data_IF_974827265627
#
_entry.id   IF_974827265627
#
_cell.length_a   1.000
_cell.length_b   1.000
_cell.length_c   1.000
_cell.angle_alpha   90.00
_cell.angle_beta   90.00
_cell.angle_gamma   90.00
#
_symmetry.space_group_name_H-M   'P 1'
#
loop_
_entity.id
_entity.type
_entity.pdbx_description
1 polymer ?
#
# COMPACT_ATOMS: atom_id res chain seq x y z
N UNK A 1 -11.42 -16.54 25.93
CA UNK A 1 -12.55 -15.57 26.70
C UNK A 1 -12.37 -13.75 26.51
N UNK A 2 -11.22 -13.46 26.27
CA UNK A 2 -10.95 -12.17 25.78
C UNK A 2 -11.38 -11.44 24.25
N UNK A 3 -11.07 -12.49 23.36
CA UNK A 3 -11.65 -12.28 21.83
C UNK A 3 -13.15 -12.18 22.02
N UNK A 4 -13.76 -12.99 22.73
CA UNK A 4 -15.36 -12.76 22.79
C UNK A 4 -16.10 -11.51 23.62
N UNK A 5 -15.24 -11.12 24.27
CA UNK A 5 -15.49 -9.82 25.52
C UNK A 5 -15.22 -8.39 24.47
N UNK A 6 -14.63 -8.69 23.63
CA UNK A 6 -13.79 -7.24 22.66
C UNK A 6 -14.90 -7.65 21.06
N UNK A 7 -15.21 -8.79 20.85
CA UNK A 7 -16.40 -8.95 20.04
C UNK A 7 -17.17 -8.09 20.65
N UNK A 8 -18.34 -8.68 21.77
CA UNK A 8 -19.22 -7.93 21.99
C UNK A 8 -19.13 -6.52 21.82
N UNK A 9 -18.13 -6.17 22.79
CA UNK A 9 -17.81 -4.08 22.84
C UNK A 9 -18.32 -3.90 21.49
N UNK A 10 -17.08 -4.65 20.42
CA UNK A 10 -17.45 -4.10 19.01
C UNK A 10 -19.06 -3.69 18.38
N UNK A 11 -19.82 -5.03 18.48
CA UNK A 11 -20.96 -5.32 17.80
C UNK A 11 -22.10 -4.34 18.62
N UNK A 12 -21.50 -3.56 19.94
CA UNK A 12 -22.14 -2.77 20.71
C UNK A 12 -22.29 -1.32 19.81
N UNK A 13 -21.21 -0.66 19.13
CA UNK A 13 -20.69 0.67 18.73
C UNK A 13 -20.86 0.28 16.92
N UNK A 14 -20.08 -0.43 16.59
CA UNK A 14 -19.40 -0.13 15.51
C UNK A 14 -20.87 -0.64 13.96
N UNK A 15 -22.05 -1.34 14.46
CA UNK A 15 -22.84 -1.49 13.51
C UNK A 15 -23.98 0.34 13.29
N UNK A 16 -23.58 1.01 14.50
CA UNK A 16 -24.26 2.04 14.40
C UNK A 16 -23.31 3.50 13.74
N UNK A 17 -22.23 3.10 13.65
CA UNK A 17 -20.97 3.95 12.88
C UNK A 17 -21.40 2.98 11.62
N UNK A 18 -21.26 1.95 11.25
CA UNK A 18 -21.41 1.15 9.75
C UNK A 18 -23.30 2.13 9.32
N UNK A 19 -24.72 2.50 10.11
CA UNK A 19 -25.75 2.53 9.67
C UNK A 19 -25.62 4.19 9.45
N UNK A 20 -24.93 4.99 10.13
CA UNK A 20 -25.00 6.18 10.58
C UNK A 20 -24.36 6.80 8.64
N UNK A 21 -23.72 6.05 7.90
CA UNK A 21 -23.19 6.53 7.04
C UNK A 21 -23.64 5.93 5.52
N UNK A 22 -23.27 6.41 4.42
CA UNK A 22 -23.17 5.60 3.29
C UNK A 22 -22.02 5.09 2.32
N UNK A 23 -21.01 5.70 3.49
CA UNK A 23 -19.92 5.53 2.77
C UNK A 23 -19.43 3.90 2.73
N UNK A 24 -18.24 3.59 2.07
CA UNK A 24 -18.29 2.35 2.36
C UNK A 24 -17.10 2.48 3.35
N UNK A 25 -16.66 1.56 4.52
CA UNK A 25 -15.74 1.82 5.41
C UNK A 25 -14.74 1.20 5.45
N UNK A 26 -13.90 1.33 5.36
CA UNK A 26 -12.33 0.64 5.60
C UNK A 26 -11.75 0.87 6.99
N UNK A 27 -10.96 0.26 7.36
CA UNK A 27 -10.16 -0.06 8.65
C UNK A 27 -8.98 -0.60 8.59
N UNK A 28 -8.15 0.53 9.32
CA UNK A 28 -6.86 0.38 9.40
C UNK A 28 -6.30 -0.08 10.46
N UNK A 29 -6.26 -2.08 10.30
CA UNK A 29 -6.01 -3.24 10.98
C UNK A 29 -4.64 -3.43 10.88
N UNK A 30 -3.72 -2.72 10.91
CA UNK A 30 -2.01 -2.84 10.73
C UNK A 30 -1.67 -3.76 12.07
N UNK A 31 -0.51 -4.39 12.22
CA UNK A 31 -0.15 -4.76 13.25
C UNK A 31 -0.30 -5.94 14.43
N UNK A 32 -0.54 -5.86 15.43
CA UNK A 32 -0.83 -6.85 16.36
C UNK A 32 -2.43 -6.49 16.46
N UNK A 33 -3.18 -7.34 16.05
CA UNK A 33 -4.76 -7.27 16.05
C UNK A 33 -5.36 -8.33 17.09
N UNK A 34 -6.52 -8.82 17.60
CA UNK A 34 -6.62 -9.43 18.31
C UNK A 34 -7.83 -10.27 17.04
N UNK A 35 -7.71 -11.85 17.39
CA UNK A 35 -7.98 -12.64 16.74
C UNK A 35 -9.50 -12.05 16.06
N UNK A 36 -10.26 -11.49 17.06
CA UNK A 36 -12.01 -11.67 17.07
C UNK A 36 -11.70 -9.82 15.93
N UNK A 37 -11.27 -9.45 15.59
CA UNK A 37 -10.88 -8.26 14.69
C UNK A 37 -11.70 -8.65 12.72
N UNK A 38 -10.78 -9.97 12.40
CA UNK A 38 -11.55 -10.28 11.47
C UNK A 38 -12.93 -10.52 11.32
N UNK A 39 -13.69 -11.06 12.67
CA UNK A 39 -14.57 -11.62 12.75
C UNK A 39 -15.81 -10.52 12.39
N UNK A 40 -15.13 -9.38 13.31
CA UNK A 40 -16.19 -8.16 13.35
C UNK A 40 -16.18 -7.58 11.66
N UNK A 41 -15.22 -7.41 11.10
CA UNK A 41 -14.60 -6.54 9.74
C UNK A 41 -15.61 -7.50 8.65
N UNK A 42 -15.76 -9.16 8.98
CA UNK A 42 -16.20 -9.87 7.94
C UNK A 42 -18.00 -9.44 8.26
N UNK A 43 -18.10 -9.76 9.11
CA UNK A 43 -19.65 -9.55 9.84
C UNK A 43 -20.39 -8.23 9.30
N UNK A 44 -19.61 -6.98 9.84
CA UNK A 44 -19.63 -5.85 9.10
C UNK A 44 -19.61 -5.23 7.60
N UNK A 45 -18.81 -6.16 7.18
CA UNK A 45 -18.39 -5.88 5.81
C UNK A 45 -17.50 -4.36 5.88
N UNK A 46 -16.66 -4.74 6.53
CA UNK A 46 -15.89 -3.54 6.64
C UNK A 46 -14.14 -3.92 5.71
N UNK A 47 -13.85 -2.97 5.10
CA UNK A 47 -12.76 -3.49 4.10
C UNK A 47 -11.40 -3.56 5.23
N UNK A 48 -10.59 -4.15 5.53
CA UNK A 48 -9.22 -4.57 5.52
C UNK A 48 -8.34 -4.02 5.00
N UNK A 49 -7.19 -3.46 5.87
CA UNK A 49 -6.02 -2.98 4.84
C UNK A 49 -4.86 -4.10 4.57
N UNK A 50 -4.16 -3.75 3.60
CA UNK A 50 -3.44 -4.71 2.82
C UNK A 50 -1.88 -4.27 2.61
N UNK A 51 -1.05 -4.59 3.33
CA UNK A 51 0.65 -3.83 2.67
C UNK A 51 1.63 -5.43 2.59
N UNK A 52 1.84 -4.88 1.49
CA UNK A 52 2.79 -6.31 1.59
C UNK A 52 3.91 -6.81 1.96
N UNK A 53 4.83 -5.57 2.50
CA UNK A 53 5.76 -5.52 3.38
C UNK A 53 5.04 -5.50 4.75
N UNK A 54 4.38 -5.27 5.37
CA UNK A 54 3.04 -5.30 6.29
C UNK A 54 2.38 -6.53 6.70
N UNK A 55 3.03 -7.65 6.48
CA UNK A 55 2.13 -9.24 6.81
C UNK A 55 1.50 -9.18 7.81
N UNK A 56 0.28 -9.47 8.50
CA UNK A 56 -0.53 -9.68 9.15
C UNK A 56 -0.14 -10.79 10.49
N UNK A 57 0.21 -11.68 9.62
CA UNK A 57 0.82 -12.85 9.53
C UNK A 57 2.26 -12.67 9.88
N UNK A 58 2.47 -13.14 11.09
CA UNK A 58 4.07 -12.89 11.86
C UNK A 58 5.32 -13.62 11.40
N UNK A 59 4.73 -14.96 10.98
CA UNK A 59 5.87 -15.88 10.49
C UNK A 59 6.14 -15.58 9.03
N UNK A 60 5.09 -14.55 8.64
CA UNK A 60 6.01 -13.94 6.95
C UNK A 60 6.35 -13.04 6.94
N UNK A 61 7.36 -13.05 5.93
CA UNK A 61 8.13 -11.77 5.54
C UNK A 61 7.79 -10.48 4.50
N UNK A 62 6.82 -11.69 3.84
CA UNK A 62 5.78 -11.06 3.11
C UNK A 62 4.49 -11.23 2.74
N UNK A 63 3.49 -10.21 2.64
CA UNK A 63 2.33 -11.12 1.96
C UNK A 63 2.39 -11.27 0.41
N UNK A 64 1.42 -12.45 0.47
CA UNK A 64 1.12 -12.92 -0.81
C UNK A 64 -0.39 -12.17 -1.54
N UNK A 65 0.27 -11.25 -2.36
CA UNK A 65 -1.10 -10.33 -2.90
C UNK A 65 -2.00 -11.10 -3.58
N UNK A 66 -1.80 -12.54 -3.58
CA UNK A 66 -2.81 -13.14 -4.36
C UNK A 66 -4.01 -14.00 -3.83
N UNK A 67 -3.71 -13.53 -2.90
CA UNK A 67 -4.25 -14.18 -0.82
C UNK A 67 -4.92 -12.88 -0.26
N UNK A 68 -4.77 -11.79 -1.14
CA UNK A 68 -5.75 -10.51 -0.01
C UNK A 68 -6.71 -11.22 -0.02
N UNK A 69 -7.80 -10.74 0.71
CA UNK A 69 -9.33 -10.82 0.56
C UNK A 69 -10.22 -9.83 -0.02
N UNK A 70 -11.00 -10.50 -0.73
CA UNK A 70 -11.76 -9.19 -1.41
C UNK A 70 -12.31 -7.98 -0.97
N UNK A 71 -12.66 -7.82 0.29
CA UNK A 71 -12.72 -6.88 1.17
C UNK A 71 -11.46 -6.58 1.70
N UNK A 72 -10.97 -5.65 0.81
CA UNK A 72 -9.55 -5.06 0.85
C UNK A 72 -9.39 -3.81 0.28
N UNK A 73 -8.70 -3.32 1.33
CA UNK A 73 -8.08 -1.99 0.24
C UNK A 73 -6.49 -2.16 0.33
N UNK A 74 -6.07 -2.24 -1.04
CA UNK A 74 -4.58 -2.82 -1.41
C UNK A 74 -3.40 -1.22 -1.34
N UNK A 75 -2.61 -1.79 -0.69
CA UNK A 75 -1.67 -0.34 -0.73
C UNK A 75 -0.32 -0.72 -0.59
N UNK A 76 0.89 -0.34 -1.31
CA UNK A 76 2.14 -0.33 -1.04
C UNK A 76 2.72 0.30 -0.11
N UNK A 77 2.40 1.83 0.07
CA UNK A 77 3.07 2.55 1.02
C UNK A 77 1.67 3.43 1.88
N UNK A 78 1.83 4.21 2.70
CA UNK A 78 1.37 4.86 3.32
C UNK A 78 2.00 6.42 4.02
N UNK A 79 0.96 7.15 4.64
CA UNK A 79 2.01 8.49 4.75
C UNK A 79 2.88 8.18 6.11
N UNK A 80 2.94 6.88 6.58
CA UNK A 80 3.42 6.75 7.98
C UNK A 80 4.64 5.93 7.94
N UNK A 81 4.83 4.98 6.10
CA UNK A 81 5.69 4.42 6.01
C UNK A 81 6.64 4.75 4.56
N UNK A 82 7.62 4.66 4.53
CA UNK A 82 8.61 5.00 3.52
C UNK A 82 7.70 4.61 2.21
N UNK A 83 7.89 5.55 1.29
CA UNK A 83 7.38 4.97 -0.13
C UNK A 83 7.93 4.12 -0.68
N UNK A 84 7.49 3.18 -2.07
CA UNK A 84 8.24 2.35 -2.54
C UNK A 84 9.94 2.50 -2.76
N UNK A 85 9.74 2.89 -3.16
CA UNK A 85 11.57 3.46 -3.35
C UNK A 85 12.35 3.71 -2.46
N UNK A 86 11.48 4.59 -1.67
CA UNK A 86 12.77 4.53 -0.55
C UNK A 86 12.93 3.57 0.47
N UNK A 87 11.72 2.31 0.56
CA UNK A 87 11.80 1.40 1.58
C UNK A 87 12.64 0.38 0.80
N UNK A 88 12.56 0.18 -0.94
CA UNK A 88 13.87 -0.20 -1.58
C UNK A 88 15.40 -0.11 -1.70
N UNK A 89 15.24 0.58 -1.54
CA UNK A 89 17.01 1.65 -1.40
C UNK A 89 17.52 1.82 0.27
N UNK A 90 16.21 1.63 1.24
CA UNK A 90 16.87 1.66 2.55
C UNK A 90 17.25 0.20 3.15
N UNK A 91 16.98 -0.51 2.86
CA UNK A 91 17.29 -2.04 2.85
C UNK A 91 17.21 -2.92 1.94
N UNK A 92 18.79 -3.02 1.45
CA UNK A 92 18.53 -3.73 0.25
C UNK A 92 18.87 -5.20 0.83
N UNK A 93 18.83 -5.92 1.53
CA UNK A 93 18.50 -7.04 2.23
C UNK A 93 17.40 -7.39 1.85
N UNK A 94 15.90 -6.74 2.58
CA UNK A 94 14.39 -6.78 1.94
C UNK A 94 14.21 -6.68 0.84
N UNK A 95 14.95 -5.79 -0.10
CA UNK A 95 15.20 -5.37 -1.46
C UNK A 95 15.11 -6.52 -2.08
N UNK A 96 16.41 -7.28 -1.24
CA UNK A 96 16.50 -8.47 -2.05
C UNK A 96 15.96 -9.66 -1.96
N UNK A 97 15.41 -10.17 -0.61
CA UNK A 97 14.57 -10.92 -0.34
C UNK A 97 13.15 -10.78 -1.42
N UNK A 98 12.72 -9.42 -1.23
CA UNK A 98 11.29 -9.38 -2.13
C UNK A 98 11.25 -9.78 -3.77
N UNK A 99 12.94 -9.27 -4.24
CA UNK A 99 12.64 -9.35 -5.55
C UNK A 99 12.86 -10.53 -6.15
N UNK A 100 13.27 -11.37 -4.93
CA UNK A 100 13.33 -13.10 -5.07
C UNK A 100 12.09 -13.44 -5.00
N UNK A 101 12.08 -14.00 -3.48
CA UNK A 101 10.65 -14.20 -3.07
C UNK A 101 9.66 -13.99 -3.85
N UNK A 102 9.10 -12.54 -3.76
CA UNK A 102 8.07 -11.80 -4.11
C UNK A 102 7.81 -11.44 -5.55
N UNK A 103 9.39 -11.47 -6.49
CA UNK A 103 9.10 -10.83 -7.99
C UNK A 103 9.78 -11.82 -8.56
N UNK A 104 10.27 -13.39 -7.80
CA UNK A 104 10.25 -14.82 -8.65
C UNK A 104 11.81 -13.92 -9.89
N UNK A 105 12.91 -13.29 -9.10
CA UNK A 105 13.59 -12.90 -10.06
C UNK A 105 15.20 -13.64 -9.05
N UNK A 106 15.99 -13.87 -10.23
CA UNK A 106 17.37 -14.75 -9.29
C UNK A 106 18.80 -13.86 -9.25
N UNK A 107 18.45 -12.93 -10.13
CA UNK A 107 19.93 -11.96 -10.08
C UNK A 107 19.31 -11.17 -8.85
N UNK A 108 20.51 -9.99 -8.91
CA UNK A 108 20.74 -9.15 -7.70
C UNK A 108 19.58 -7.75 -8.35
N UNK A 109 19.22 -7.53 -6.83
CA UNK A 109 17.97 -6.41 -6.78
C UNK A 109 18.46 -5.27 -7.42
N UNK A 110 18.36 -4.41 -8.39
CA UNK A 110 18.97 -2.96 -8.77
C UNK A 110 18.49 -2.01 -7.58
N UNK A 111 19.76 -1.25 -7.55
CA UNK A 111 20.00 -0.09 -7.20
C UNK A 111 20.28 1.20 -7.32
N UNK A 112 19.67 2.47 -7.59
CA UNK A 112 18.28 2.88 -7.04
C UNK A 112 17.58 1.96 -7.76
N UNK A 113 16.37 1.77 -7.42
CA UNK A 113 14.93 1.11 -7.99
C UNK A 113 14.60 1.60 -9.45
N UNK A 114 14.93 0.83 -10.37
CA UNK A 114 14.56 1.71 -11.70
C UNK A 114 13.36 1.43 -11.92
N UNK A 115 12.78 2.59 -12.97
CA UNK A 115 11.33 2.70 -13.27
C UNK A 115 10.45 1.31 -13.83
N UNK A 116 10.75 0.58 -14.38
CA UNK A 116 10.64 -0.83 -15.21
C UNK A 116 10.44 -1.74 -13.84
N UNK A 117 11.05 -1.44 -12.45
CA UNK A 117 11.01 -2.48 -10.92
C UNK A 117 9.42 -1.95 -10.72
N UNK A 118 9.22 -0.67 -10.52
CA UNK A 118 7.81 0.14 -9.84
C UNK A 118 7.26 0.00 -10.45
N UNK A 119 7.23 -0.21 -12.19
CA UNK A 119 6.05 -1.09 -12.85
C UNK A 119 5.25 -1.91 -12.49
N UNK A 120 6.65 -2.96 -12.60
CA UNK A 120 6.34 -4.31 -12.26
C UNK A 120 5.45 -4.56 -10.91
N UNK A 121 5.76 -4.13 -9.24
CA UNK A 121 4.87 -3.81 -8.32
C UNK A 121 3.71 -3.17 -8.36
N UNK A 122 3.56 -1.84 -9.31
CA UNK A 122 2.34 -1.64 -9.11
C UNK A 122 1.50 -2.51 -9.94
N UNK A 123 1.81 -3.34 -10.96
CA UNK A 123 1.43 -4.01 -12.08
C UNK A 123 0.42 -5.40 -10.85
N UNK A 124 1.12 -6.25 -9.95
CA UNK A 124 1.07 -6.90 -9.50
C UNK A 124 0.01 -6.53 -8.60
N UNK A 125 0.11 -5.19 -7.25
CA UNK A 125 -0.85 -4.67 -6.90
C UNK A 125 -1.95 -4.38 -7.33
N UNK A 126 -2.15 -3.83 -8.51
CA UNK A 126 -3.17 -3.87 -9.51
C UNK A 126 -4.15 -5.27 -9.72
N UNK A 127 -2.89 -5.94 -10.07
CA UNK A 127 -3.63 -7.38 -10.29
C UNK A 127 -4.28 -8.34 -8.99
N UNK A 128 -3.58 -8.06 -7.54
CA UNK A 128 -4.50 -8.51 -6.85
C UNK A 128 -6.07 -8.25 -6.58
N UNK A 129 -6.50 -9.59 -5.70
CA UNK A 129 -8.03 -9.66 -5.69
C UNK A 129 -8.64 -8.35 -4.53
N UNK A 130 -8.39 -7.47 -3.91
CA UNK A 130 -8.40 -6.59 -3.12
C UNK A 130 -9.88 -6.09 -3.72
N UNK A 131 -10.34 -5.97 -3.14
CA UNK A 131 -11.42 -4.68 -4.03
C UNK A 131 -11.14 -3.23 -4.13
N UNK A 132 -9.81 -2.85 -3.26
CA UNK A 132 -9.54 -1.39 -3.78
C UNK A 132 -8.29 -1.43 -3.80
N UNK A 133 -7.31 -0.74 -4.92
CA UNK A 133 -6.08 -0.58 -4.59
C UNK A 133 -5.86 1.06 -5.02
N UNK A 134 -5.23 1.77 -3.82
CA UNK A 134 -5.03 3.10 -3.85
C UNK A 134 -3.53 2.75 -3.43
N UNK A 135 -2.76 3.56 -4.49
CA UNK A 135 -1.45 3.99 -4.34
C UNK A 135 -1.01 5.54 -4.31
N UNK A 136 0.10 5.92 -3.00
CA UNK A 136 0.37 7.06 -2.96
C UNK A 136 0.78 7.53 -4.54
N UNK A 137 0.67 9.07 -4.52
CA UNK A 137 1.23 9.53 -5.94
C UNK A 137 2.62 9.56 -5.78
N UNK A 138 3.13 9.65 -5.11
CA UNK A 138 4.79 9.19 -4.90
C UNK A 138 5.35 7.79 -5.80
N UNK A 139 4.36 6.77 -5.17
CA UNK A 139 4.59 5.28 -5.62
C UNK A 139 3.65 5.45 -7.43
N UNK A 140 3.15 6.21 -7.21
CA UNK A 140 2.95 6.37 -8.91
C UNK A 140 3.79 7.00 -9.89
N UNK A 141 4.20 7.66 -9.56
CA UNK A 141 5.54 8.79 -9.93
C UNK A 141 7.18 7.91 -10.02
N UNK A 142 7.28 7.03 -9.15
CA UNK A 142 8.68 6.46 -9.01
C UNK A 142 8.75 5.19 -10.33
N UNK A 143 7.60 5.03 -10.98
CA UNK A 143 7.26 4.36 -12.46
C UNK A 143 7.62 5.19 -13.51
N UNK A 144 8.04 6.53 -13.25
CA UNK A 144 9.05 7.21 -14.57
C UNK A 144 9.67 7.74 -13.79
N UNK A 145 11.40 8.05 -14.36
CA UNK A 145 12.43 8.46 -13.54
C UNK A 145 12.38 9.59 -13.90
N UNK A 146 11.75 10.27 -15.00
CA UNK A 146 12.05 11.51 -15.28
C UNK A 146 10.94 12.78 -14.23
N UNK A 147 9.71 11.89 -14.44
CA UNK A 147 8.80 12.61 -13.36
C UNK A 147 8.67 12.68 -11.92
N UNK A 148 9.84 11.54 -11.41
CA UNK A 148 9.71 11.61 -9.96
C UNK A 148 10.76 12.19 -9.33
N UNK A 149 10.81 12.39 -8.00
CA UNK A 149 11.65 13.46 -7.57
C UNK A 149 13.35 12.75 -7.25
N UNK A 150 14.42 13.52 -7.83
CA UNK A 150 15.71 12.87 -7.73
C UNK A 150 16.21 12.10 -6.31
N UNK A 151 15.81 12.49 -5.19
CA UNK A 151 16.11 12.44 -3.99
C UNK A 151 14.82 11.15 -3.53
N UNK A 152 14.77 10.29 -2.78
CA UNK A 152 13.86 9.85 -2.86
C UNK A 152 13.24 9.80 -0.83
N UNK A 153 14.17 10.45 -0.59
CA UNK A 153 13.88 10.87 0.97
C UNK A 153 13.35 11.77 1.05
N UNK A 154 13.56 12.53 0.11
CA UNK A 154 11.82 14.30 -0.42
C UNK A 154 10.81 13.79 -0.74
N UNK A 155 10.38 12.22 -1.12
CA UNK A 155 9.19 12.24 -0.70
C UNK A 155 8.26 11.47 0.46
N UNK A 156 8.98 11.85 1.49
CA UNK A 156 8.59 10.98 2.89
C UNK A 156 7.78 12.00 3.39
N UNK A 157 6.08 11.43 3.65
CA UNK A 157 5.40 12.57 4.34
C UNK A 157 5.47 13.00 6.02
N UNK A 158 5.61 11.81 6.38
CA UNK A 158 5.41 11.45 7.77
C UNK A 158 6.91 10.87 8.39
N UNK A 159 7.39 11.02 9.78
CA UNK A 159 8.11 10.46 10.55
C UNK A 159 7.67 9.49 11.98
N UNK A 160 6.60 8.98 12.03
CA UNK A 160 6.02 8.45 13.05
C UNK A 160 6.59 8.64 14.40
N UNK A 161 8.30 8.56 14.14
CA UNK A 161 9.39 8.54 15.93
C UNK A 161 9.47 9.71 15.77
N UNK A 162 9.80 10.75 14.91
CA UNK A 162 9.88 12.02 15.63
C UNK A 162 8.69 13.21 15.96
N UNK A 163 8.42 13.14 17.20
CA UNK A 163 7.16 14.10 17.37
C UNK A 163 7.40 15.37 17.06
N UNK A 164 8.43 15.89 16.38
CA UNK A 164 8.62 17.27 15.76
C UNK A 164 8.61 17.02 14.66
N UNK A 165 8.26 16.08 13.63
CA UNK A 165 8.54 16.22 12.31
C UNK A 165 7.36 17.11 12.07
N UNK A 166 7.17 17.85 11.08
CA UNK A 166 5.83 18.57 10.28
C UNK A 166 5.34 17.80 9.19
N UNK A 167 4.44 17.70 8.49
CA UNK A 167 3.64 17.24 7.49
C UNK A 167 4.15 17.98 6.28
N UNK A 168 5.07 18.07 5.71
CA UNK A 168 5.44 19.48 4.19
C UNK A 168 5.28 18.73 3.04
N UNK A 169 4.84 17.58 3.14
CA UNK A 169 5.00 17.11 1.57
C UNK A 169 4.57 18.10 0.49
N UNK A 170 4.99 18.84 -0.01
CA UNK A 170 4.11 19.12 -1.34
C UNK A 170 4.42 18.31 -2.94
N UNK A 171 3.67 17.70 -3.61
CA UNK A 171 4.06 17.81 -5.27
C UNK A 171 4.95 18.73 -5.78
N UNK A 172 5.96 18.64 -7.00
CA UNK A 172 7.08 18.98 -6.79
C UNK A 172 6.91 19.67 -8.63
N UNK A 173 5.64 18.73 -8.56
CA UNK A 173 5.12 19.20 -10.78
C UNK A 173 4.33 19.87 -10.59
N UNK A 174 3.61 20.92 -11.31
CA UNK A 174 2.48 21.53 -11.73
C UNK A 174 1.79 20.33 -12.43
N UNK A 175 0.05 20.48 -12.07
CA UNK A 175 -0.59 19.73 -12.72
C UNK A 175 -0.56 19.94 -14.48
N UNK A 176 -0.21 21.02 -15.05
CA UNK A 176 -0.35 21.02 -16.24
C UNK A 176 0.97 20.18 -16.75
N UNK A 177 1.93 20.39 -16.22
CA UNK A 177 2.98 19.38 -16.52
C UNK A 177 2.95 17.91 -16.16
N UNK A 178 1.99 17.38 -15.70
CA UNK A 178 1.32 15.76 -15.28
C UNK A 178 0.23 15.93 -16.44
N UNK A 179 -0.77 17.02 -16.61
CA UNK A 179 -1.37 16.46 -17.76
C UNK A 179 -1.05 16.35 -19.00
N UNK A 180 -0.15 16.84 -19.40
CA UNK A 180 1.11 16.70 -20.69
C UNK A 180 2.35 15.78 -20.48
N UNK A 181 2.22 14.72 -19.31
CA UNK A 181 2.94 13.73 -19.69
C UNK A 181 2.25 12.44 -20.14
N UNK A 182 2.52 12.24 -21.60
CA UNK A 182 1.51 11.28 -22.43
C UNK A 182 1.93 10.24 -22.06
N UNK A 183 3.29 10.03 -22.01
CA UNK A 183 4.12 8.98 -21.85
C UNK A 183 3.75 8.12 -20.41
N UNK A 184 3.23 9.01 -19.53
CA UNK A 184 3.03 8.11 -18.35
C UNK A 184 2.18 7.95 -18.30
N UNK A 185 0.80 8.65 -17.91
CA UNK A 185 -0.26 8.59 -18.67
C UNK A 185 -0.65 7.13 -19.72
N UNK A 186 -0.50 7.36 -20.29
CA UNK A 186 -0.65 5.69 -21.40
C UNK A 186 0.24 4.79 -20.57
N UNK A 187 0.83 4.61 -20.16
CA UNK A 187 1.65 3.68 -18.70
C UNK A 187 0.35 3.13 -18.11
N UNK A 188 0.05 4.21 -17.32
CA UNK A 188 -1.09 4.24 -16.15
C UNK A 188 -2.03 3.48 -16.95
N UNK A 189 -2.63 3.42 -17.97
CA UNK A 189 -4.08 3.48 -17.99
C UNK A 189 -3.95 1.92 -18.40
N UNK A 190 -2.68 1.98 -19.26
CA UNK A 190 -1.94 0.66 -19.70
C UNK A 190 -2.68 -0.43 -18.51
N UNK A 191 -1.66 -0.23 -17.95
CA UNK A 191 -1.77 -1.38 -16.47
C UNK A 191 -2.89 -1.73 -15.99
N UNK A 192 -3.76 -0.11 -15.75
CA UNK A 192 -5.31 -0.38 -15.12
C UNK A 192 -6.21 -1.51 -16.03
N UNK A 193 -6.25 -1.27 -17.58
CA UNK A 193 -6.71 -2.24 -17.75
C UNK A 193 -6.13 -2.94 -18.29
N UNK A 194 -5.16 -3.25 -18.40
CA UNK A 194 -4.77 -5.08 -18.27
C UNK A 194 -5.02 -5.44 -17.19
N UNK A 195 -5.60 -5.08 -16.04
CA UNK A 195 -5.46 -5.55 -14.68
C UNK A 195 -7.30 -5.84 -14.80
N UNK A 196 -7.91 -5.00 -15.62
CA UNK A 196 -9.09 -4.65 -15.62
C UNK A 196 -9.83 -4.40 -14.33
N UNK A 197 -9.03 -3.06 -13.90
CA UNK A 197 -9.68 -2.36 -12.98
C UNK A 197 -10.13 -1.01 -13.46
#
# INVERSE_FOLDING_TARGET
>A
RNNQYWYCEAMKKLPRLIDATRMLVCAEDLGMVPDCVPWVMNELKILSLEIQNMPKETNLRFGNLSHNPYRSVCTISSHDTATMRMWWDEDCEQAQADYRDSLYRGDAAPHPMPGWLARDIIFRHLACPSMLCILTLQDWLATDEKLRLADAEAERINIPANPKHYWRYRMHLNLEDLLAADDFTHTLQGMIKETQR
#
